data_IF_393846021866
#
_entry.id   IF_393846021866
#
_cell.length_a   1.000
_cell.length_b   1.000
_cell.length_c   1.000
_cell.angle_alpha   90.00
_cell.angle_beta   90.00
_cell.angle_gamma   90.00
#
_symmetry.space_group_name_H-M   'P 1'
#
loop_
_entity.id
_entity.type
_entity.pdbx_description
1 polymer ?
#
# COMPACT_ATOMS: atom_id res chain seq x y z
N UNK A 1 19.53 -22.44 35.26
CA UNK A 1 18.57 -23.51 35.06
C UNK A 1 17.33 -23.53 36.02
N UNK A 2 16.35 -23.59 35.36
CA UNK A 2 15.19 -23.59 36.52
C UNK A 2 15.17 -24.77 36.63
N UNK A 3 14.74 -25.05 38.02
CA UNK A 3 15.19 -26.36 38.88
C UNK A 3 13.75 -26.98 38.74
N UNK A 4 12.39 -26.18 38.29
CA UNK A 4 11.52 -26.63 38.73
C UNK A 4 9.92 -26.11 37.38
N UNK A 5 9.68 -27.45 36.40
CA UNK A 5 9.35 -27.41 34.99
C UNK A 5 7.91 -26.61 34.89
N UNK A 6 7.02 -26.63 36.17
CA UNK A 6 6.00 -26.14 36.19
C UNK A 6 6.23 -24.24 36.38
N UNK A 7 7.41 -23.74 37.02
CA UNK A 7 7.78 -22.47 37.14
C UNK A 7 8.10 -21.72 35.82
N UNK A 8 8.06 -22.84 34.65
CA UNK A 8 9.29 -22.48 33.46
C UNK A 8 7.70 -22.51 32.93
N UNK A 9 6.90 -23.30 32.93
CA UNK A 9 5.67 -23.13 32.07
C UNK A 9 4.53 -22.40 32.36
N UNK A 10 4.58 -21.81 33.90
CA UNK A 10 4.23 -20.73 34.11
C UNK A 10 4.57 -19.17 33.44
N UNK A 11 5.78 -19.01 33.86
CA UNK A 11 6.72 -17.80 33.34
C UNK A 11 6.23 -17.45 32.15
N UNK A 12 6.49 -18.51 30.95
CA UNK A 12 6.30 -18.44 29.96
C UNK A 12 4.70 -17.85 29.67
N UNK A 13 3.60 -18.56 30.09
CA UNK A 13 2.42 -18.51 30.08
C UNK A 13 2.22 -16.72 30.53
N UNK A 14 2.87 -15.97 31.63
CA UNK A 14 2.59 -14.71 32.23
C UNK A 14 3.07 -13.80 30.91
N UNK A 15 4.68 -14.53 30.59
CA UNK A 15 5.23 -13.40 29.56
C UNK A 15 4.13 -13.50 28.05
N UNK A 16 3.59 -14.35 27.91
CA UNK A 16 2.74 -14.71 26.51
C UNK A 16 1.81 -13.50 26.70
N UNK A 17 0.94 -13.67 28.28
CA UNK A 17 -0.32 -12.81 28.27
C UNK A 17 0.15 -11.64 28.31
N UNK A 18 1.33 -11.52 28.86
CA UNK A 18 1.55 -9.62 29.31
C UNK A 18 2.26 -9.08 27.68
N UNK A 19 2.57 -10.09 26.86
CA UNK A 19 3.09 -9.37 25.35
C UNK A 19 2.02 -9.11 24.50
N UNK A 20 0.65 -10.11 24.91
CA UNK A 20 -0.63 -9.98 24.09
C UNK A 20 -1.23 -8.24 24.74
N UNK A 21 -1.40 -8.96 26.04
CA UNK A 21 -1.91 -7.39 26.90
C UNK A 21 -1.48 -5.87 26.29
N UNK A 22 0.14 -6.24 25.96
CA UNK A 22 0.96 -4.93 25.66
C UNK A 22 0.40 -4.76 23.89
N UNK A 23 0.46 -5.45 22.93
CA UNK A 23 0.07 -5.54 21.89
C UNK A 23 -1.61 -5.14 21.46
N UNK A 24 -2.54 -5.41 22.45
CA UNK A 24 -3.28 -4.73 22.23
C UNK A 24 -3.50 -3.39 22.84
N UNK A 25 -2.96 -3.06 24.16
CA UNK A 25 -2.77 -1.87 24.62
C UNK A 25 -1.60 -0.76 23.32
N UNK A 26 -1.64 -1.04 22.86
CA UNK A 26 -0.29 -0.19 21.48
C UNK A 26 -1.61 0.32 20.86
N UNK A 27 -2.69 -0.29 20.69
CA UNK A 27 -3.54 0.17 19.51
C UNK A 27 -3.23 0.23 18.22
N UNK A 28 -2.55 -0.56 17.80
CA UNK A 28 -2.48 -0.37 16.60
C UNK A 28 -3.19 -0.25 15.42
N UNK A 29 -4.03 0.76 15.25
CA UNK A 29 -5.13 0.85 13.51
C UNK A 29 -3.86 0.07 12.38
N UNK A 30 -5.05 -0.91 11.67
CA UNK A 30 -4.95 -0.97 10.32
C UNK A 30 -5.08 0.06 9.22
N UNK A 31 -3.88 -0.05 8.36
CA UNK A 31 -4.10 0.90 7.25
C UNK A 31 -5.27 1.14 6.59
N UNK A 32 -6.25 1.77 6.24
CA UNK A 32 -7.44 2.12 5.59
C UNK A 32 -7.55 2.06 4.56
N UNK A 33 -7.84 1.85 3.26
CA UNK A 33 -8.15 1.44 2.13
C UNK A 33 -8.92 2.44 1.55
N UNK A 34 -8.66 3.27 0.08
CA UNK A 34 -9.24 4.24 -0.79
C UNK A 34 -11.11 4.16 -0.18
N UNK A 35 -11.66 2.83 0.35
CA UNK A 35 -12.79 2.62 0.72
C UNK A 35 -13.34 2.91 1.67
N UNK A 36 -12.73 2.95 3.16
CA UNK A 36 -12.70 3.23 4.25
C UNK A 36 -12.45 4.17 4.88
N UNK A 37 -11.39 4.98 4.28
CA UNK A 37 -10.45 6.27 4.68
C UNK A 37 -10.83 7.13 3.80
N UNK A 38 -11.59 7.05 2.68
CA UNK A 38 -11.53 8.07 1.47
C UNK A 38 -10.14 8.50 0.72
N UNK A 39 -10.32 9.19 -0.43
CA UNK A 39 -9.25 9.72 -0.89
C UNK A 39 -9.65 10.18 -2.58
N UNK A 40 -8.30 10.06 -2.88
CA UNK A 40 -9.11 9.98 -4.81
C UNK A 40 -8.10 9.36 -5.30
N UNK A 41 -9.10 8.69 -6.53
CA UNK A 41 -8.33 7.58 -7.52
C UNK A 41 -8.64 8.78 -9.35
N UNK A 42 -7.42 8.26 -9.87
CA UNK A 42 -7.30 8.88 -11.09
C UNK A 42 -6.87 7.58 -12.05
N UNK A 43 -7.59 7.57 -13.17
CA UNK A 43 -7.61 6.91 -14.41
C UNK A 43 -6.72 8.29 -15.37
N UNK A 44 -5.56 7.41 -15.57
CA UNK A 44 -4.65 7.98 -16.18
C UNK A 44 -4.42 7.52 -17.80
N UNK A 45 -4.79 8.16 -19.08
CA UNK A 45 -4.52 7.56 -20.05
C UNK A 45 -3.32 8.32 -20.88
N UNK A 46 -2.84 8.45 -22.13
CA UNK A 46 -1.97 8.73 -23.09
C UNK A 46 -2.90 9.60 -24.03
N UNK A 47 -1.85 10.78 -23.89
CA UNK A 47 -2.81 11.70 -24.56
C UNK A 47 -2.89 11.19 -26.31
N UNK A 48 -4.29 11.96 -26.57
CA UNK A 48 -4.59 11.12 -27.93
C UNK A 48 -3.88 12.01 -29.37
N UNK A 49 -2.94 11.45 -29.12
CA UNK A 49 -1.71 12.05 -30.41
C UNK A 49 -0.54 11.12 -31.25
N UNK A 50 -0.88 10.66 -32.21
CA UNK A 50 -0.09 9.46 -32.99
C UNK A 50 1.36 9.46 -32.03
N UNK A 51 2.18 9.83 -31.94
CA UNK A 51 3.07 10.35 -30.95
C UNK A 51 2.72 9.51 -29.63
N UNK A 52 2.23 9.99 -28.88
CA UNK A 52 2.12 9.75 -27.72
C UNK A 52 1.34 8.26 -27.59
N UNK A 53 0.71 7.79 -28.12
CA UNK A 53 -0.26 6.34 -28.60
C UNK A 53 0.94 5.28 -28.78
N UNK A 54 2.03 5.95 -29.83
CA UNK A 54 3.49 5.10 -30.16
C UNK A 54 4.46 4.89 -28.98
N UNK A 55 4.35 5.83 -28.22
CA UNK A 55 4.97 5.95 -26.80
C UNK A 55 4.62 5.11 -25.90
N UNK A 56 3.00 4.42 -25.97
CA UNK A 56 2.32 3.94 -25.07
C UNK A 56 2.62 2.35 -24.55
N UNK A 57 4.16 2.02 -24.65
CA UNK A 57 4.29 0.73 -24.44
C UNK A 57 4.41 0.20 -23.29
N UNK A 58 4.17 -0.97 -22.95
CA UNK A 58 4.89 -1.50 -21.80
C UNK A 58 5.36 -0.91 -20.98
N UNK A 59 6.70 -1.09 -21.55
CA UNK A 59 7.98 -0.74 -20.78
C UNK A 59 8.08 0.44 -20.46
N UNK A 60 7.57 1.73 -21.08
CA UNK A 60 7.06 3.11 -21.19
C UNK A 60 5.99 3.50 -19.51
N UNK A 61 4.78 2.58 -19.75
CA UNK A 61 3.97 2.65 -18.99
C UNK A 61 4.25 1.99 -17.17
N UNK A 62 5.25 1.02 -17.25
CA UNK A 62 5.76 0.80 -16.34
C UNK A 62 6.80 2.04 -15.36
N UNK A 63 7.49 2.47 -16.67
CA UNK A 63 8.48 3.61 -16.36
C UNK A 63 7.44 4.84 -15.49
N UNK A 64 6.43 4.79 -16.21
CA UNK A 64 5.62 5.83 -15.80
C UNK A 64 4.79 5.81 -14.53
N UNK A 65 4.48 4.43 -13.92
CA UNK A 65 4.17 3.72 -12.83
C UNK A 65 5.45 4.16 -11.97
N UNK A 66 6.59 4.32 -12.04
CA UNK A 66 7.76 4.13 -10.72
C UNK A 66 8.26 5.77 -10.85
N UNK A 67 7.91 6.20 -11.84
CA UNK A 67 8.09 8.08 -11.75
C UNK A 67 6.58 8.43 -10.64
N UNK A 68 5.57 7.62 -11.05
CA UNK A 68 4.34 8.07 -10.59
C UNK A 68 4.12 7.71 -8.77
N UNK A 69 5.05 6.72 -8.64
CA UNK A 69 5.15 6.20 -7.06
C UNK A 69 6.14 6.89 -6.05
N UNK A 70 7.39 7.21 -6.95
CA UNK A 70 8.38 8.03 -6.30
C UNK A 70 7.63 9.76 -5.81
N UNK A 71 6.51 10.04 -6.77
CA UNK A 71 6.36 11.32 -6.44
C UNK A 71 5.01 11.08 -5.53
N UNK A 72 4.64 10.42 -5.45
CA UNK A 72 2.97 9.90 -3.94
C UNK A 72 3.54 9.52 -3.09
N UNK A 73 5.05 8.90 -2.97
CA UNK A 73 5.80 8.68 -2.23
C UNK A 73 6.45 10.07 -1.21
N UNK A 74 6.36 11.58 -2.03
CA UNK A 74 7.07 12.54 -1.97
C UNK A 74 6.25 13.77 -1.16
N UNK A 75 4.77 12.97 -1.66
CA UNK A 75 3.57 13.89 -0.99
C UNK A 75 3.34 13.13 0.32
N UNK A 76 3.90 11.97 0.89
CA UNK A 76 3.49 11.46 2.00
C UNK A 76 2.49 10.07 2.00
N UNK A 77 1.72 10.02 1.02
CA UNK A 77 0.72 8.94 1.01
C UNK A 77 1.14 7.95 1.23
N UNK A 78 1.04 6.98 1.89
CA UNK A 78 1.08 5.43 2.67
C UNK A 78 0.17 4.97 1.69
N UNK A 79 1.38 4.16 1.07
CA UNK A 79 0.89 2.59 0.27
C UNK A 79 0.02 3.06 -0.99
N UNK A 80 0.24 3.79 -2.26
CA UNK A 80 -0.31 4.28 -3.08
C UNK A 80 -0.76 2.93 -3.86
N UNK A 81 -1.82 2.66 -4.64
CA UNK A 81 -1.96 1.12 -5.48
C UNK A 81 -1.57 2.09 -6.37
N UNK A 82 -1.11 1.33 -7.27
CA UNK A 82 -0.51 2.28 -9.13
C UNK A 82 -0.79 0.82 -9.63
N UNK A 83 -1.86 0.92 -10.32
CA UNK A 83 -2.24 -0.69 -11.45
C UNK A 83 -1.96 0.08 -12.90
N UNK A 84 -1.40 -0.57 -13.87
CA UNK A 84 -1.68 -0.79 -15.22
C UNK A 84 -2.30 -1.39 -16.26
N UNK A 85 -3.16 -0.98 -16.26
CA UNK A 85 -4.73 -1.78 -17.41
C UNK A 85 -3.98 -1.99 -18.65
N UNK A 86 -3.61 -2.65 -19.29
CA UNK A 86 -2.99 -2.85 -20.62
C UNK A 86 -3.78 -3.79 -20.93
N UNK A 87 -4.96 -3.59 -21.84
CA UNK A 87 -6.22 -4.22 -22.59
C UNK A 87 -6.47 -4.00 -23.86
N UNK A 88 -6.08 -4.38 -25.01
CA UNK A 88 -6.14 -4.41 -26.66
C UNK A 88 -5.57 -3.10 -27.19
N UNK A 89 -5.97 -2.22 -27.71
CA UNK A 89 -5.75 -0.46 -27.94
C UNK A 89 -5.77 0.09 -26.93
N UNK A 90 -5.90 -0.36 -25.51
CA UNK A 90 -5.99 0.65 -24.36
C UNK A 90 -5.27 0.61 -23.34
N UNK A 91 -4.56 1.34 -22.95
CA UNK A 91 -3.58 1.63 -22.07
C UNK A 91 -3.77 2.16 -20.71
N UNK A 92 -4.13 1.90 -19.82
CA UNK A 92 -4.55 3.06 -18.77
C UNK A 92 -3.68 2.48 -17.54
N UNK A 93 -3.31 4.09 -16.82
CA UNK A 93 -3.06 3.80 -15.45
C UNK A 93 -3.59 4.20 -14.54
N UNK A 94 -4.14 3.53 -13.61
CA UNK A 94 -4.69 3.86 -12.29
C UNK A 94 -4.11 4.00 -11.14
N UNK A 95 -4.24 5.24 -10.32
CA UNK A 95 -3.59 5.74 -9.15
C UNK A 95 -4.79 5.88 -8.34
N UNK A 96 -4.66 5.00 -7.43
CA UNK A 96 -5.58 4.77 -6.34
C UNK A 96 -4.87 5.73 -4.66
N UNK A 97 -5.08 6.44 -4.27
CA UNK A 97 -4.36 7.18 -2.98
C UNK A 97 -5.21 8.09 -1.86
N UNK A 98 -5.36 6.65 -1.00
CA UNK A 98 -6.42 6.77 0.69
C UNK A 98 -5.84 7.69 1.28
N UNK A 99 -6.41 7.94 1.80
CA UNK A 99 -6.45 9.65 2.46
C UNK A 99 -5.64 11.03 2.39
N UNK A 100 -6.32 11.52 1.31
CA UNK A 100 -5.97 12.42 0.45
C UNK A 100 -7.27 13.42 0.69
N UNK A 101 -6.98 14.74 1.44
CA UNK A 101 -8.53 15.68 1.24
C UNK A 101 -8.11 16.62 0.53
N UNK A 102 -9.23 16.69 -0.63
CA UNK A 102 -8.89 17.96 -1.44
C UNK A 102 -8.96 19.54 -0.99
#
# INVERSE_FOLDING_TARGET
MLKNPLVALLSTLVIGIGLLVWSLAVGQQPLLGLDLQGGVEVVLEPVDTPENLALATEDNLNTAVEILRKRVDAIGVAEPDITTQTGGDNNFIIVQLPGIEN
#
